data_IF_594632686925
#
_entry.id   IF_594632686925
#
_cell.length_a   1.000
_cell.length_b   1.000
_cell.length_c   1.000
_cell.angle_alpha   90.00
_cell.angle_beta   90.00
_cell.angle_gamma   90.00
#
_symmetry.space_group_name_H-M   'P 1'
#
loop_
_entity.id
_entity.type
_entity.pdbx_description
1 polymer ?
#
# COMPACT_ATOMS: atom_id res chain seq x y z
N UNK A 1 8.26 19.13 13.93
CA UNK A 1 9.86 19.02 14.04
C UNK A 1 10.16 18.60 12.20
N UNK A 2 10.61 19.62 11.54
CA UNK A 2 10.41 19.36 9.81
C UNK A 2 12.20 18.87 9.79
N UNK A 3 12.02 17.32 9.68
CA UNK A 3 13.02 16.54 8.58
C UNK A 3 12.94 16.85 7.84
N UNK A 4 14.52 17.56 6.85
CA UNK A 4 14.32 17.84 5.49
C UNK A 4 14.51 16.69 4.94
N UNK A 5 13.47 17.16 3.86
CA UNK A 5 13.00 16.10 2.45
C UNK A 5 14.25 15.66 2.14
N UNK A 6 15.62 15.83 2.20
CA UNK A 6 17.09 15.44 1.85
C UNK A 6 17.86 14.15 2.75
N UNK A 7 17.69 14.25 4.05
CA UNK A 7 17.49 13.15 4.71
C UNK A 7 16.70 12.16 5.02
N UNK A 8 15.15 12.14 4.17
CA UNK A 8 14.65 10.94 4.21
C UNK A 8 14.81 9.90 3.33
N UNK A 9 15.07 10.87 1.96
CA UNK A 9 15.86 10.29 0.66
C UNK A 9 17.65 9.61 0.72
N UNK A 10 18.04 10.48 1.42
CA UNK A 10 19.51 9.66 1.80
C UNK A 10 19.13 8.69 2.90
N UNK A 11 18.55 8.81 3.91
CA UNK A 11 18.20 7.39 4.23
C UNK A 11 17.64 6.10 3.61
N UNK A 12 16.50 6.85 2.79
CA UNK A 12 15.86 5.49 2.16
C UNK A 12 16.77 5.11 0.63
N UNK A 13 18.13 5.82 0.55
CA UNK A 13 19.31 5.48 -0.97
C UNK A 13 19.96 4.29 0.05
N UNK A 14 20.65 4.95 1.36
CA UNK A 14 21.43 3.90 2.38
C UNK A 14 20.41 2.86 2.59
N UNK A 15 19.40 2.55 3.06
CA UNK A 15 18.59 1.50 3.03
C UNK A 15 19.00 0.43 2.05
N UNK A 16 18.66 0.85 0.84
CA UNK A 16 18.65 0.24 -0.50
C UNK A 16 19.98 -0.29 -0.69
N UNK A 17 21.13 0.39 -0.55
CA UNK A 17 22.37 -0.24 -0.22
C UNK A 17 22.78 -1.68 0.75
N UNK A 18 22.08 -1.60 1.79
CA UNK A 18 22.49 -2.22 3.08
C UNK A 18 21.29 -3.70 2.42
N UNK A 19 20.49 -3.84 1.53
CA UNK A 19 20.01 -4.93 1.70
C UNK A 19 20.92 -6.12 0.25
N UNK A 20 21.36 -6.80 1.11
CA UNK A 20 22.00 -8.14 1.22
C UNK A 20 21.72 -8.32 -0.30
N UNK A 21 22.39 -9.90 -1.04
CA UNK A 21 21.32 -9.97 -2.30
C UNK A 21 20.60 -11.01 -1.77
N UNK A 22 21.72 -11.91 -0.06
CA UNK A 22 20.74 -13.20 0.05
C UNK A 22 19.26 -13.00 0.82
N UNK A 23 19.64 -11.25 1.27
CA UNK A 23 18.48 -10.55 1.67
C UNK A 23 17.06 -10.27 0.53
N UNK A 24 17.27 -10.61 -0.36
CA UNK A 24 16.71 -9.88 -1.64
C UNK A 24 15.94 -11.28 -2.16
N UNK A 25 17.11 -12.10 -2.19
CA UNK A 25 16.22 -13.85 -2.44
C UNK A 25 15.42 -14.34 -1.41
N UNK A 26 15.20 -13.78 -0.27
CA UNK A 26 14.35 -14.26 0.94
C UNK A 26 13.54 -13.22 0.83
N UNK A 27 13.08 -12.50 0.54
CA UNK A 27 12.23 -11.14 -0.15
C UNK A 27 11.41 -12.11 -1.51
N UNK A 28 12.21 -12.31 -2.15
CA UNK A 28 11.60 -12.74 -3.18
C UNK A 28 10.69 -13.97 -2.83
N UNK A 29 11.20 -15.13 -2.28
CA UNK A 29 10.89 -16.54 -1.73
C UNK A 29 9.28 -15.98 -1.29
N UNK A 30 9.44 -15.32 0.16
CA UNK A 30 8.72 -14.90 1.24
C UNK A 30 7.20 -13.69 0.51
N UNK A 31 7.77 -13.19 -0.46
CA UNK A 31 6.31 -12.37 -0.76
C UNK A 31 5.63 -12.99 -1.96
N UNK A 32 6.21 -13.93 -2.58
CA UNK A 32 5.47 -15.00 -3.66
C UNK A 32 4.26 -15.99 -2.68
N UNK A 33 4.86 -16.54 -1.20
CA UNK A 33 4.53 -17.44 -0.31
C UNK A 33 5.08 -16.80 1.13
N UNK A 34 4.03 -16.20 1.78
CA UNK A 34 4.41 -15.39 3.02
C UNK A 34 4.26 -16.51 4.51
N UNK A 35 3.66 -17.91 3.55
CA UNK A 35 3.45 -19.14 4.49
C UNK A 35 4.35 -19.90 4.25
N UNK A 36 5.47 -19.58 3.83
CA UNK A 36 6.44 -20.79 3.37
C UNK A 36 7.47 -21.29 5.16
N UNK A 37 7.41 -22.48 5.04
CA UNK A 37 8.39 -22.89 6.29
C UNK A 37 9.66 -22.04 6.46
N UNK A 38 10.01 -21.46 7.38
CA UNK A 38 11.27 -21.02 7.42
C UNK A 38 12.83 -21.80 7.31
N UNK A 39 12.02 -23.20 7.10
CA UNK A 39 13.37 -24.32 7.17
C UNK A 39 13.44 -24.58 5.75
N UNK A 40 12.46 -23.92 5.13
CA UNK A 40 12.27 -24.21 3.18
C UNK A 40 13.27 -23.35 2.85
N UNK A 41 12.53 -22.11 3.47
CA UNK A 41 13.22 -20.80 2.80
C UNK A 41 15.26 -21.27 2.83
N UNK A 42 15.39 -21.89 4.45
CA UNK A 42 16.76 -21.86 4.53
C UNK A 42 17.55 -22.68 3.89
N UNK A 43 17.09 -23.90 3.18
CA UNK A 43 17.06 -25.10 2.50
C UNK A 43 17.65 -23.95 0.88
N UNK A 44 16.48 -23.26 0.42
CA UNK A 44 16.64 -22.80 -0.54
C UNK A 44 17.62 -21.42 -0.70
N UNK A 45 18.07 -20.92 0.29
CA UNK A 45 18.69 -19.97 0.26
C UNK A 45 20.28 -20.40 0.90
N UNK A 46 20.28 -21.65 1.24
CA UNK A 46 21.02 -22.37 1.45
C UNK A 46 21.95 -21.88 2.74
N UNK A 47 21.27 -21.29 4.19
CA UNK A 47 21.82 -21.07 5.65
C UNK A 47 20.93 -21.49 6.47
N UNK A 48 21.01 -21.58 7.30
CA UNK A 48 20.69 -22.29 8.97
C UNK A 48 19.27 -21.18 8.69
N UNK A 49 18.49 -21.91 9.59
CA UNK A 49 17.15 -21.33 9.57
C UNK A 49 16.97 -20.41 10.68
N UNK A 50 17.78 -20.15 11.57
CA UNK A 50 18.29 -19.30 12.82
C UNK A 50 18.47 -17.68 12.11
N UNK A 51 19.70 -17.78 10.99
CA UNK A 51 20.01 -16.59 9.98
C UNK A 51 18.76 -16.32 9.25
N UNK A 52 17.70 -17.29 8.81
CA UNK A 52 16.80 -16.50 8.20
C UNK A 52 15.62 -16.02 9.16
N UNK A 53 15.54 -16.13 10.21
CA UNK A 53 14.87 -15.67 11.16
C UNK A 53 15.26 -13.89 11.45
N UNK A 54 16.64 -14.15 11.63
CA UNK A 54 17.15 -13.26 12.21
C UNK A 54 17.38 -11.93 11.28
N UNK A 55 17.54 -12.34 9.83
CA UNK A 55 17.32 -11.50 8.25
C UNK A 55 16.03 -10.90 8.45
N UNK A 56 15.00 -11.63 8.63
CA UNK A 56 13.73 -11.08 8.81
C UNK A 56 13.26 -9.94 9.72
N UNK A 57 13.72 -10.85 10.72
CA UNK A 57 13.73 -9.40 11.72
C UNK A 57 14.05 -8.17 11.48
N UNK A 58 15.41 -8.16 10.74
CA UNK A 58 16.19 -6.82 10.68
C UNK A 58 15.32 -6.26 9.38
N UNK A 59 15.02 -6.91 8.70
CA UNK A 59 14.24 -6.07 7.89
C UNK A 59 12.72 -5.79 8.17
N UNK A 60 12.19 -6.40 8.98
CA UNK A 60 10.87 -5.68 9.90
C UNK A 60 11.37 -4.57 10.52
N UNK A 61 12.84 -4.80 11.25
CA UNK A 61 13.22 -3.40 12.29
C UNK A 61 13.24 -2.02 11.33
N UNK A 62 14.12 -2.67 9.86
CA UNK A 62 14.20 -1.43 8.92
C UNK A 62 13.09 -1.17 8.22
N UNK A 63 11.47 -1.52 8.48
CA UNK A 63 10.88 -0.95 7.79
C UNK A 63 10.91 -1.30 6.32
N UNK A 64 11.88 -2.79 6.10
CA UNK A 64 11.74 -3.08 4.43
C UNK A 64 10.61 -4.56 4.33
N UNK A 65 10.01 -4.70 5.52
CA UNK A 65 8.78 -5.47 5.51
C UNK A 65 7.95 -4.71 6.33
N UNK A 66 6.79 -4.29 5.76
CA UNK A 66 6.06 -3.12 6.14
C UNK A 66 4.53 -4.51 6.96
N UNK A 67 4.88 -5.30 6.46
CA UNK A 67 3.63 -6.04 6.60
C UNK A 67 3.73 -7.37 6.33
N UNK A 68 2.59 -8.45 6.76
CA UNK A 68 2.11 -9.51 5.98
C UNK A 68 -0.06 -9.99 5.86
N UNK A 69 -0.44 -10.35 5.59
CA UNK A 69 -1.42 -10.57 5.80
C UNK A 69 -2.52 -11.69 4.54
N UNK A 70 -3.61 -12.13 4.81
CA UNK A 70 -4.29 -12.89 3.89
C UNK A 70 -5.17 -11.32 2.75
N UNK A 71 -4.95 -12.11 1.85
CA UNK A 71 -5.49 -11.72 0.49
C UNK A 71 -7.05 -12.25 0.61
N UNK A 72 -7.67 -11.58 0.67
CA UNK A 72 -9.30 -11.51 0.65
C UNK A 72 -10.07 -11.34 -0.44
N UNK A 73 -11.45 -12.13 -1.21
CA UNK A 73 -11.42 -11.58 -2.29
C UNK A 73 -12.95 -10.85 -1.63
N UNK A 74 -12.81 -8.82 -2.29
CA UNK A 74 -13.67 -7.90 -1.73
C UNK A 74 -15.10 -8.45 -1.96
N UNK A 75 -15.53 -9.43 -2.95
CA UNK A 75 -16.76 -9.64 -3.43
C UNK A 75 -17.60 -10.66 -2.29
N UNK A 76 -16.45 -11.40 -1.56
CA UNK A 76 -17.09 -12.74 -0.83
C UNK A 76 -17.53 -11.74 0.28
N UNK A 77 -17.02 -10.67 0.71
CA UNK A 77 -17.36 -9.47 2.06
C UNK A 77 -18.64 -8.73 1.47
N UNK A 78 -19.33 -8.22 -0.09
CA UNK A 78 -20.44 -8.17 -0.06
C UNK A 78 -19.78 -6.64 -0.82
N UNK A 79 -18.68 -6.27 -1.05
CA UNK A 79 -18.06 -5.27 -1.49
C UNK A 79 -17.86 -5.57 -3.41
N UNK A 80 -19.12 -5.23 -4.11
CA UNK A 80 -18.80 -5.45 -5.45
C UNK A 80 -18.73 -4.56 -6.39
N UNK A 81 -18.39 -3.71 -6.25
CA UNK A 81 -17.87 -2.16 -7.07
C UNK A 81 -16.52 -1.91 -6.27
N UNK A 82 -15.48 -1.77 -6.82
CA UNK A 82 -14.05 -1.00 -6.77
C UNK A 82 -14.34 0.09 -8.19
N UNK A 83 -13.37 1.18 -6.92
CA UNK A 83 -13.73 2.52 -7.40
C UNK A 83 -12.19 2.70 -6.85
N UNK A 84 -11.82 4.21 -8.28
CA UNK A 84 -10.66 4.85 -8.30
C UNK A 84 -11.59 6.52 -8.25
N UNK A 85 -10.90 7.47 -7.33
CA UNK A 85 -12.05 8.78 -6.99
C UNK A 85 -10.70 9.63 -7.04
N UNK A 86 -11.01 10.67 -7.81
CA UNK A 86 -10.22 11.52 -8.04
C UNK A 86 -9.97 12.59 -7.08
N UNK A 87 -9.95 13.42 -5.87
CA UNK A 87 -10.07 14.15 -5.68
C UNK A 87 -9.44 15.65 -5.54
N UNK A 88 -10.41 16.64 -5.57
CA UNK A 88 -9.65 17.72 -5.92
C UNK A 88 -9.99 18.58 -4.10
N UNK A 89 -8.50 19.16 -4.11
CA UNK A 89 -8.76 20.41 -2.87
C UNK A 89 -8.91 21.61 -3.38
N UNK A 90 -9.16 22.72 -2.00
CA UNK A 90 -9.33 23.87 -2.42
C UNK A 90 -7.72 24.27 -2.53
N UNK A 91 -6.71 24.11 -2.07
CA UNK A 91 -5.40 23.58 -1.80
C UNK A 91 -4.97 22.73 -1.30
N UNK A 92 -3.64 22.42 -1.85
CA UNK A 92 -2.93 21.08 -1.75
C UNK A 92 -2.33 21.00 -0.60
N UNK A 93 -1.95 21.68 0.01
CA UNK A 93 -1.61 21.86 1.44
C UNK A 93 -2.95 21.41 2.42
N UNK A 94 -4.15 21.45 1.97
CA UNK A 94 -5.67 20.56 2.76
C UNK A 94 -5.36 18.97 2.83
N UNK A 95 -4.22 18.58 2.06
CA UNK A 95 -4.35 16.80 2.53
C UNK A 95 -3.94 16.67 3.75
N UNK A 96 -3.35 17.18 4.42
CA UNK A 96 -2.96 16.70 5.61
C UNK A 96 -4.07 16.52 6.21
N UNK A 97 -4.76 17.54 6.56
CA UNK A 97 -6.08 17.81 7.32
C UNK A 97 -7.36 16.68 5.90
N UNK A 98 -7.45 16.77 5.29
CA UNK A 98 -8.26 15.66 4.70
C UNK A 98 -8.39 14.18 5.18
N UNK A 99 -6.88 13.82 4.78
CA UNK A 99 -6.06 12.30 4.99
C UNK A 99 -6.66 12.05 6.55
N UNK A 100 -6.38 12.31 7.80
CA UNK A 100 -6.74 11.65 9.00
C UNK A 100 -8.99 11.68 8.82
N UNK A 101 -9.78 12.42 7.85
CA UNK A 101 -11.13 12.20 7.97
C UNK A 101 -11.23 11.36 6.84
N UNK A 102 -10.69 10.76 5.77
CA UNK A 102 -10.92 10.11 4.47
C UNK A 102 -10.26 8.47 5.74
N UNK A 103 -9.26 8.44 6.56
CA UNK A 103 -9.36 7.31 7.13
C UNK A 103 -10.37 7.13 8.05
N UNK A 104 -11.48 7.80 8.24
CA UNK A 104 -12.42 7.31 9.26
C UNK A 104 -13.48 6.03 8.40
N UNK A 105 -13.61 6.21 7.20
CA UNK A 105 -14.29 5.90 5.81
C UNK A 105 -13.17 4.41 5.50
N UNK A 106 -13.78 3.20 6.07
CA UNK A 106 -13.13 1.95 6.49
C UNK A 106 -12.98 1.45 5.01
N UNK A 107 -13.99 1.97 3.60
CA UNK A 107 -13.92 1.46 2.90
C UNK A 107 -13.18 1.69 1.88
N UNK A 108 -13.03 2.92 2.06
CA UNK A 108 -11.17 3.37 1.59
C UNK A 108 -9.49 2.65 1.70
N UNK A 109 -9.24 1.84 0.89
CA UNK A 109 -8.28 1.00 1.17
C UNK A 109 -6.98 1.49 0.39
N UNK A 110 -7.01 2.76 0.01
CA UNK A 110 -5.21 2.96 -0.61
C UNK A 110 -5.66 4.63 -0.38
N UNK A 111 -5.01 5.93 -0.60
CA UNK A 111 -4.53 7.19 -0.63
C UNK A 111 -3.84 7.74 -0.83
N UNK A 112 -3.24 8.24 -2.07
CA UNK A 112 -2.11 8.63 -2.78
C UNK A 112 -2.84 10.26 -2.64
N UNK A 113 -1.05 11.70 -2.39
CA UNK A 113 -1.38 12.50 -2.82
C UNK A 113 -0.62 12.56 -4.60
N UNK A 114 -1.27 13.31 -4.76
CA UNK A 114 -0.53 13.21 -6.52
C UNK A 114 -0.47 14.10 -7.13
N UNK A 115 0.24 14.07 -8.51
CA UNK A 115 0.35 15.22 -9.27
C UNK A 115 -0.25 15.22 -10.70
N UNK A 116 -0.78 16.26 -11.00
CA UNK A 116 -1.85 15.88 -12.39
C UNK A 116 -3.19 16.51 -12.35
N UNK A 117 -4.20 15.89 -12.93
CA UNK A 117 -5.45 16.21 -12.60
C UNK A 117 -6.34 16.37 -11.03
N UNK A 118 -5.71 15.89 -10.71
CA UNK A 118 -6.66 15.54 -9.09
C UNK A 118 -5.47 15.79 -8.30
N UNK A 119 -5.59 16.26 -6.74
CA UNK A 119 -4.96 16.77 -5.81
C UNK A 119 -4.60 15.04 -4.76
N UNK A 120 -5.78 14.50 -5.21
CA UNK A 120 -5.34 12.93 -4.41
C UNK A 120 -6.06 11.89 -4.98
N UNK A 121 -5.71 10.98 -5.41
CA UNK A 121 -6.19 9.82 -5.83
C UNK A 121 -6.50 8.46 -4.70
N UNK A 122 -7.84 8.40 -4.31
CA UNK A 122 -8.26 7.09 -3.99
C UNK A 122 -8.74 5.70 -4.16
N UNK A 123 -8.66 4.92 -3.51
CA UNK A 123 -9.23 3.82 -4.30
C UNK A 123 -10.26 3.29 -2.71
N UNK A 124 -11.35 2.77 -3.01
CA UNK A 124 -12.88 2.16 -2.37
C UNK A 124 -13.40 1.11 -3.08
N UNK A 125 -13.98 0.26 -1.76
CA UNK A 125 -15.02 -0.68 -2.20
C UNK A 125 -15.91 -0.16 -1.80
N UNK A 126 -17.29 -0.67 -2.70
CA UNK A 126 -18.57 -0.20 -1.74
C UNK A 126 -19.34 -1.34 -2.61
N UNK A 127 -20.48 -1.77 -1.82
CA UNK A 127 -21.18 -3.06 -1.89
C UNK A 127 -22.33 -2.62 -3.33
N UNK A 128 -23.00 -1.75 -3.23
CA UNK A 128 -23.37 -1.36 -5.07
C UNK A 128 -23.48 -0.06 -5.03
N UNK A 129 -23.90 0.39 -6.24
CA UNK A 129 -24.39 2.45 -6.79
C UNK A 129 -24.77 3.12 -5.55
N UNK A 130 -25.60 2.85 -4.57
CA UNK A 130 -26.20 3.40 -3.70
C UNK A 130 -25.61 3.71 -2.74
N UNK A 131 -25.12 2.46 -2.14
CA UNK A 131 -23.36 2.41 -1.35
C UNK A 131 -22.40 3.86 -1.86
N UNK A 132 -22.13 3.52 -2.77
CA UNK A 132 -21.13 4.17 -3.60
C UNK A 132 -21.40 5.67 -3.23
N UNK A 133 -22.74 6.08 -4.00
CA UNK A 133 -23.39 7.50 -3.61
C UNK A 133 -23.30 7.55 -2.29
N UNK A 134 -23.84 7.34 -1.61
CA UNK A 134 -23.88 7.35 0.15
C UNK A 134 -22.78 7.84 0.57
N UNK A 135 -21.01 7.12 0.13
CA UNK A 135 -20.03 7.67 0.52
C UNK A 135 -19.32 8.89 -0.11
N UNK A 136 -19.78 8.89 -1.30
CA UNK A 136 -19.33 10.21 -2.10
C UNK A 136 -19.69 11.49 -1.67
N UNK A 137 -21.42 11.46 -1.49
CA UNK A 137 -22.36 12.79 -1.15
C UNK A 137 -22.46 13.17 0.02
N UNK A 138 -22.47 11.72 1.12
CA UNK A 138 -22.51 11.93 2.53
C UNK A 138 -21.04 11.77 3.58
N UNK A 139 -20.09 11.04 3.08
CA UNK A 139 -18.63 10.85 4.03
C UNK A 139 -17.87 12.03 2.97
N UNK A 140 -17.14 11.76 1.74
CA UNK A 140 -15.99 12.24 1.17
C UNK A 140 -16.13 13.89 0.33
N UNK A 141 -17.12 14.15 -0.14
CA UNK A 141 -17.47 15.21 -0.37
C UNK A 141 -17.98 16.46 0.42
N UNK A 142 -18.46 15.90 2.19
CA UNK A 142 -18.41 16.59 2.85
C UNK A 142 -17.82 17.03 3.46
N UNK A 143 -16.07 16.17 3.32
CA UNK A 143 -14.85 16.50 3.93
C UNK A 143 -14.19 18.25 3.80
N UNK A 144 -14.38 19.38 5.11
CA UNK A 144 -13.82 20.30 4.38
C UNK A 144 -12.66 20.54 3.54
N UNK A 145 -12.49 21.31 2.84
CA UNK A 145 -11.26 21.48 1.67
C UNK A 145 -11.46 20.34 0.79
N UNK A 146 -12.22 19.43 0.29
CA UNK A 146 -13.05 19.14 -0.68
C UNK A 146 -13.66 19.60 -1.72
N UNK A 147 -13.25 20.01 -2.66
CA UNK A 147 -14.09 20.73 -3.43
C UNK A 147 -14.72 19.53 -5.07
N UNK A 148 -14.39 18.56 -4.99
CA UNK A 148 -15.50 18.22 -6.13
C UNK A 148 -14.46 16.54 -5.94
N UNK A 149 -15.05 15.70 -7.09
CA UNK A 149 -14.70 14.15 -6.92
C UNK A 149 -14.79 13.79 -8.15
N UNK A 150 -14.23 13.03 -9.00
CA UNK A 150 -14.13 12.06 -10.28
C UNK A 150 -14.30 10.88 -9.77
N UNK A 151 -15.54 10.02 -10.08
CA UNK A 151 -15.18 8.22 -10.01
C UNK A 151 -15.16 7.72 -11.36
N UNK A 152 -14.15 6.74 -11.15
CA UNK A 152 -13.97 5.84 -12.46
C UNK A 152 -13.77 4.68 -11.46
N UNK A 153 -15.05 3.87 -12.27
CA UNK A 153 -15.49 2.31 -11.93
C UNK A 153 -14.60 1.34 -12.52
N UNK A 154 -14.17 0.37 -11.78
CA UNK A 154 -12.88 -0.56 -12.10
C UNK A 154 -13.35 -1.82 -12.75
N UNK A 155 -14.32 -1.69 -14.22
CA UNK A 155 -14.34 -3.03 -14.64
C UNK A 155 -14.37 -3.91 -14.17
N UNK A 156 -12.63 -4.58 -14.03
CA UNK A 156 -11.57 -5.79 -14.05
C UNK A 156 -10.64 -4.97 -13.44
N UNK A 157 -10.12 -6.08 -12.79
CA UNK A 157 -8.63 -5.99 -12.41
C UNK A 157 -7.60 -7.06 -12.67
N UNK A 158 -7.80 -6.98 -13.87
CA UNK A 158 -6.57 -8.04 -14.91
C UNK A 158 -5.28 -8.45 -14.63
N UNK A 159 -4.58 -7.52 -13.35
CA UNK A 159 -3.52 -7.89 -12.99
C UNK A 159 -3.30 -7.30 -11.60
N UNK A 160 -2.48 -8.61 -10.93
CA UNK A 160 -2.62 -8.34 -9.23
C UNK A 160 -1.54 -9.25 -8.77
N UNK A 161 0.12 -8.54 -8.59
CA UNK A 161 1.05 -9.41 -8.52
C UNK A 161 1.92 -8.87 -7.47
N UNK A 162 2.34 -9.27 -6.93
CA UNK A 162 3.81 -8.62 -6.18
C UNK A 162 5.06 -7.79 -6.82
N UNK A 163 5.78 -6.80 -6.66
CA UNK A 163 7.13 -6.65 -7.16
C UNK A 163 8.03 -7.56 -7.46
N UNK A 164 8.54 -7.95 -8.80
CA UNK A 164 9.61 -8.10 -8.50
C UNK A 164 10.79 -8.21 -7.58
N UNK A 165 11.70 -9.02 -7.35
CA UNK A 165 12.79 -8.20 -6.83
C UNK A 165 14.10 -8.97 -7.59
N UNK A 166 15.15 -8.43 -7.72
CA UNK A 166 16.18 -8.66 -8.60
C UNK A 166 17.35 -8.78 -7.23
N UNK A 167 17.86 -10.16 -7.62
CA UNK A 167 18.78 -10.29 -7.21
C UNK A 167 20.21 -11.33 -7.86
N UNK A 168 21.27 -11.27 -7.69
CA UNK A 168 22.38 -12.10 -8.51
C UNK A 168 22.41 -13.44 -7.93
N UNK A 169 22.53 -14.34 -8.95
CA UNK A 169 22.62 -15.91 -8.55
C UNK A 169 24.23 -16.07 -7.36
#
# INVERSE_FOLDING_TARGET
>A
MNGSPGLHLLIEYMLMEKIANLDRKILDIIMRNARIASKDVATECGVSRAAIHQRIQRMIDLNVITGSGYNVDPKVLGYRTCTYIGVNLERGAMYREVVPELEKIPEIVECHFTTGPYSMLIKLFARDNEHLMELLNDKIQMIPGVTGTETLISLDHSISRVLPVTYDD
#
